data_IF_655995893741
#
_entry.id   IF_655995893741
#
_cell.length_a   1.000
_cell.length_b   1.000
_cell.length_c   1.000
_cell.angle_alpha   90.00
_cell.angle_beta   90.00
_cell.angle_gamma   90.00
#
_symmetry.space_group_name_H-M   'P 1'
#
loop_
_entity.id
_entity.type
_entity.pdbx_description
1 polymer ?
#
# COMPACT_ATOMS: atom_id res chain seq x y z
N UNK A 1 -11.42 2.91 -22.60
CA UNK A 1 -13.14 2.02 -22.92
C UNK A 1 -12.48 1.07 -23.78
N UNK A 2 -13.12 -0.11 -23.53
CA UNK A 2 -12.42 -1.04 -25.07
C UNK A 2 -13.32 -1.44 -26.19
N UNK A 3 -13.05 -1.02 -27.61
CA UNK A 3 -13.32 -0.87 -28.41
C UNK A 3 -12.54 -1.94 -29.67
N UNK A 4 -13.53 -2.53 -30.71
CA UNK A 4 -12.89 -3.27 -32.14
C UNK A 4 -12.35 -2.34 -32.93
N UNK A 5 -11.50 -2.25 -33.66
CA UNK A 5 -10.82 -1.31 -34.34
C UNK A 5 -10.53 -2.17 -35.64
N UNK A 6 -11.08 -2.21 -36.87
CA UNK A 6 -10.94 -3.11 -37.51
C UNK A 6 -10.36 -4.61 -37.49
N UNK A 7 -11.38 -4.77 -36.49
CA UNK A 7 -11.30 -6.55 -35.84
C UNK A 7 -10.05 -6.65 -35.13
N UNK A 8 -9.79 -5.65 -34.28
CA UNK A 8 -8.81 -5.95 -33.26
C UNK A 8 -9.38 -5.48 -32.22
N UNK A 9 -9.60 -5.39 -31.14
CA UNK A 9 -9.66 -5.40 -29.43
C UNK A 9 -8.79 -4.16 -29.21
N UNK A 10 -9.22 -3.01 -28.95
CA UNK A 10 -8.10 -1.78 -28.61
C UNK A 10 -8.61 -1.31 -27.63
N UNK A 11 -7.60 -0.94 -26.27
CA UNK A 11 -7.54 -0.10 -25.28
C UNK A 11 -7.77 1.08 -25.55
N UNK A 12 -8.67 2.12 -25.46
CA UNK A 12 -8.50 3.72 -25.70
C UNK A 12 -8.57 4.49 -24.44
N UNK A 13 -8.02 5.55 -23.85
CA UNK A 13 -8.53 6.73 -22.86
C UNK A 13 -9.01 7.53 -23.84
N UNK A 14 -10.00 8.39 -23.37
CA UNK A 14 -10.87 9.16 -24.19
C UNK A 14 -10.73 10.40 -23.36
N UNK A 15 -10.66 10.33 -22.25
CA UNK A 15 -10.73 11.72 -21.60
C UNK A 15 -10.28 11.70 -19.98
N UNK A 16 -10.01 12.39 -19.05
CA UNK A 16 -9.76 12.18 -17.90
C UNK A 16 -10.38 13.98 -16.96
N UNK A 17 -11.79 14.25 -17.09
CA UNK A 17 -12.86 15.19 -16.95
C UNK A 17 -12.81 15.56 -15.58
N UNK A 18 -12.11 17.07 -14.92
CA UNK A 18 -12.10 17.72 -13.94
C UNK A 18 -13.08 17.34 -13.23
N UNK A 19 -13.27 16.98 -11.46
CA UNK A 19 -14.96 16.87 -11.11
C UNK A 19 -15.25 18.62 -10.92
N UNK A 20 -15.70 19.29 -11.43
CA UNK A 20 -16.02 20.62 -11.01
C UNK A 20 -17.46 20.79 -10.40
N UNK A 21 -18.26 20.18 -10.12
CA UNK A 21 -19.84 20.27 -10.06
C UNK A 21 -20.07 19.45 -9.18
N UNK A 22 -20.13 19.18 -7.57
CA UNK A 22 -20.40 18.39 -6.58
C UNK A 22 -19.86 16.87 -6.58
N UNK A 23 -19.78 16.31 -5.87
CA UNK A 23 -19.38 14.73 -5.44
C UNK A 23 -20.70 14.01 -4.97
N UNK A 24 -21.52 14.44 -5.77
CA UNK A 24 -22.40 13.47 -6.17
C UNK A 24 -22.57 11.97 -6.99
N UNK A 25 -22.98 11.17 -7.36
CA UNK A 25 -22.90 10.06 -8.01
C UNK A 25 -24.11 10.86 -9.33
N UNK A 26 -24.48 11.20 -9.48
CA UNK A 26 -25.19 11.87 -10.32
C UNK A 26 -24.37 12.64 -10.82
N UNK A 27 -23.82 13.35 -10.45
CA UNK A 27 -22.72 14.61 -11.11
C UNK A 27 -21.59 14.31 -11.69
N UNK A 28 -21.28 13.25 -10.64
CA UNK A 28 -19.88 12.45 -11.71
C UNK A 28 -20.29 11.73 -12.69
N UNK A 29 -21.58 11.01 -12.69
CA UNK A 29 -21.97 9.99 -14.02
C UNK A 29 -22.08 11.26 -15.21
N UNK A 30 -23.13 12.07 -14.59
CA UNK A 30 -22.58 13.40 -16.22
C UNK A 30 -21.41 13.75 -16.40
N UNK A 31 -20.44 14.23 -15.58
CA UNK A 31 -19.27 14.08 -15.90
C UNK A 31 -18.33 13.35 -17.18
N UNK A 32 -18.86 11.91 -16.44
CA UNK A 32 -18.19 11.05 -17.24
C UNK A 32 -18.53 11.14 -18.71
N UNK A 33 -20.03 11.28 -18.62
CA UNK A 33 -20.71 11.36 -20.23
C UNK A 33 -20.14 12.32 -21.08
N UNK A 34 -20.29 13.77 -19.97
CA UNK A 34 -19.57 14.75 -20.48
C UNK A 34 -18.15 14.61 -21.22
N UNK A 35 -17.06 13.78 -20.66
CA UNK A 35 -16.07 13.27 -21.22
C UNK A 35 -15.77 12.30 -22.27
N UNK A 36 -16.84 12.40 -22.56
CA UNK A 36 -17.34 10.88 -23.92
C UNK A 36 -18.12 11.45 -24.99
N UNK A 37 -18.93 12.54 -24.63
CA UNK A 37 -19.78 13.51 -25.68
C UNK A 37 -18.79 13.70 -27.18
N UNK A 38 -17.42 14.11 -27.09
CA UNK A 38 -17.16 14.48 -27.82
C UNK A 38 -16.86 13.49 -28.90
N UNK A 39 -16.77 12.13 -28.71
CA UNK A 39 -16.76 10.67 -29.63
C UNK A 39 -17.73 10.32 -30.34
N UNK A 40 -19.47 11.27 -30.41
CA UNK A 40 -20.74 10.46 -31.16
C UNK A 40 -20.91 9.70 -30.58
N UNK A 41 -20.52 8.81 -29.27
CA UNK A 41 -21.27 7.57 -28.97
C UNK A 41 -22.27 8.60 -28.11
N UNK A 42 -23.51 7.55 -29.10
CA UNK A 42 -25.41 7.95 -28.43
C UNK A 42 -25.93 6.78 -27.58
N UNK A 43 -26.48 7.10 -27.28
CA UNK A 43 -27.20 6.66 -26.59
C UNK A 43 -27.54 5.32 -26.42
N UNK A 44 -28.47 4.97 -28.09
CA UNK A 44 -28.23 3.88 -28.72
C UNK A 44 -27.28 2.86 -28.74
N UNK A 45 -25.98 3.54 -28.68
CA UNK A 45 -24.88 2.77 -28.95
C UNK A 45 -24.69 2.30 -27.47
N UNK A 46 -24.78 2.97 -26.56
CA UNK A 46 -24.70 2.70 -25.01
C UNK A 46 -26.03 0.93 -24.88
N UNK A 47 -27.15 1.45 -25.01
CA UNK A 47 -27.95 0.37 -24.75
C UNK A 47 -27.31 -0.79 -25.48
N UNK A 48 -27.34 -0.95 -26.60
CA UNK A 48 -26.56 -1.94 -27.55
C UNK A 48 -25.34 -2.85 -26.88
N UNK A 49 -24.22 -2.03 -26.99
CA UNK A 49 -22.74 -2.00 -26.62
C UNK A 49 -22.26 -1.72 -25.38
N UNK A 50 -23.12 -1.03 -24.17
CA UNK A 50 -22.49 -1.07 -23.46
C UNK A 50 -22.52 -2.22 -21.78
N UNK A 51 -21.47 -3.19 -22.35
CA UNK A 51 -21.55 -4.22 -21.14
C UNK A 51 -20.76 -4.58 -19.93
N UNK A 52 -19.87 -3.27 -19.77
CA UNK A 52 -18.98 -3.37 -18.91
C UNK A 52 -18.25 -2.16 -18.32
N UNK A 53 -18.41 -1.75 -16.60
CA UNK A 53 -17.52 -0.78 -16.65
C UNK A 53 -17.07 -0.62 -15.31
N UNK A 54 -15.55 -0.26 -15.18
CA UNK A 54 -15.30 -0.55 -13.61
C UNK A 54 -14.70 0.66 -13.04
N UNK A 55 -15.07 0.44 -11.57
CA UNK A 55 -14.27 1.93 -10.91
C UNK A 55 -14.11 1.36 -9.63
N UNK A 56 -13.63 2.37 -9.22
CA UNK A 56 -12.61 2.38 -7.48
C UNK A 56 -13.89 2.40 -6.60
N UNK A 57 -13.37 2.14 -5.56
CA UNK A 57 -14.79 2.34 -4.24
C UNK A 57 -15.66 3.28 -4.25
N UNK A 58 -15.25 4.39 -4.34
CA UNK A 58 -15.45 5.48 -3.65
C UNK A 58 -17.08 6.05 -4.64
N UNK A 59 -17.00 5.51 -5.97
CA UNK A 59 -17.76 5.49 -6.83
C UNK A 59 -19.19 4.70 -6.64
N UNK A 60 -18.84 3.53 -6.09
CA UNK A 60 -20.05 2.78 -5.58
C UNK A 60 -20.52 3.20 -4.77
N UNK A 61 -19.58 3.57 -3.86
CA UNK A 61 -20.56 4.68 -2.28
C UNK A 61 -21.46 5.66 -2.45
N UNK A 62 -20.93 5.96 -3.76
CA UNK A 62 -22.08 7.28 -4.51
C UNK A 62 -22.91 6.93 -5.35
N UNK A 63 -23.64 5.48 -5.65
CA UNK A 63 -23.89 4.95 -6.95
C UNK A 63 -23.74 5.70 -8.25
N UNK A 64 -22.50 5.96 -8.29
CA UNK A 64 -22.10 6.59 -9.69
C UNK A 64 -22.70 5.09 -10.88
N UNK A 65 -22.49 3.94 -10.94
CA UNK A 65 -22.62 2.76 -11.86
C UNK A 65 -23.92 2.86 -12.44
N UNK A 66 -25.60 3.21 -11.10
CA UNK A 66 -26.61 3.16 -11.27
C UNK A 66 -26.85 4.52 -12.16
N UNK A 67 -26.58 5.32 -11.40
CA UNK A 67 -27.09 6.47 -12.10
C UNK A 67 -26.25 6.45 -13.76
N UNK A 68 -24.86 6.08 -13.80
CA UNK A 68 -24.81 6.64 -15.20
C UNK A 68 -25.91 5.21 -15.83
N UNK A 69 -25.65 3.94 -15.54
CA UNK A 69 -26.87 2.93 -16.63
C UNK A 69 -28.64 3.68 -16.57
N UNK A 70 -28.93 4.78 -15.77
CA UNK A 70 -30.45 5.36 -15.63
C UNK A 70 -30.07 6.98 -17.09
N UNK A 71 -29.01 7.42 -16.88
CA UNK A 71 -28.40 8.43 -17.75
C UNK A 71 -28.68 8.00 -19.40
N UNK A 72 -27.87 6.60 -19.96
CA UNK A 72 -27.82 5.85 -21.01
C UNK A 72 -28.88 5.25 -21.26
N UNK A 73 -30.07 5.00 -20.30
CA UNK A 73 -31.28 4.36 -20.32
C UNK A 73 -30.75 2.85 -20.63
N UNK A 74 -29.57 2.60 -19.66
CA UNK A 74 -29.52 0.67 -20.07
C UNK A 74 -29.24 0.56 -18.47
N UNK A 75 -29.02 -1.35 -18.37
CA UNK A 75 -29.16 -2.14 -16.90
C UNK A 75 -28.31 -1.92 -16.51
N UNK A 76 -28.21 -1.99 -14.82
CA UNK A 76 -27.19 -2.49 -14.14
C UNK A 76 -26.76 -4.27 -14.52
N UNK A 77 -27.46 -4.86 -14.41
CA UNK A 77 -27.53 -6.03 -14.39
C UNK A 77 -27.11 -6.44 -16.35
N UNK A 78 -27.39 -5.77 -17.17
CA UNK A 78 -26.41 -6.13 -18.42
C UNK A 78 -24.86 -5.31 -18.09
N UNK A 79 -24.88 -4.28 -17.74
CA UNK A 79 -23.10 -3.51 -17.73
C UNK A 79 -22.58 -3.93 -16.73
N UNK A 80 -22.72 -4.84 -15.88
CA UNK A 80 -22.14 -5.61 -15.08
C UNK A 80 -20.82 -4.64 -14.51
N UNK A 81 -21.17 -3.52 -13.46
CA UNK A 81 -19.97 -2.65 -12.73
C UNK A 81 -19.40 -3.73 -12.60
N UNK A 82 -18.10 -3.37 -11.85
CA UNK A 82 -17.24 -3.95 -11.12
C UNK A 82 -16.25 -3.29 -10.53
N UNK A 83 -15.56 -3.73 -9.67
CA UNK A 83 -14.42 -2.97 -8.94
C UNK A 83 -12.99 -3.27 -9.96
N UNK A 84 -12.42 -2.08 -9.90
CA UNK A 84 -11.31 -1.90 -10.95
C UNK A 84 -10.49 -2.73 -10.20
N UNK A 85 -9.08 -3.32 -10.81
CA UNK A 85 -8.18 -4.40 -10.78
C UNK A 85 -7.27 -3.37 -9.72
N UNK A 86 -6.93 -2.33 -9.77
CA UNK A 86 -6.27 -1.59 -8.19
C UNK A 86 -6.91 -1.40 -7.29
N UNK A 87 -7.63 -1.12 -7.22
CA UNK A 87 -9.21 -0.92 -6.32
C UNK A 87 -9.33 -2.59 -5.11
N UNK A 88 -8.98 -3.88 -6.37
CA UNK A 88 -9.75 -5.02 -5.75
C UNK A 88 -7.83 -5.00 -4.97
N UNK A 89 -6.83 -4.91 -5.44
CA UNK A 89 -5.65 -4.87 -4.94
C UNK A 89 -5.50 -4.52 -3.78
N UNK A 90 -6.31 -3.15 -3.24
CA UNK A 90 -6.11 -2.70 -1.80
C UNK A 90 -6.95 -3.15 -1.06
N UNK A 91 -8.28 -3.48 -1.69
CA UNK A 91 -8.90 -4.84 -0.69
C UNK A 91 -8.19 -5.89 -0.32
N UNK A 92 -7.31 -6.54 -1.15
CA UNK A 92 -6.50 -7.84 -0.69
C UNK A 92 -5.82 -7.17 0.39
N UNK A 93 -5.36 -5.97 0.39
CA UNK A 93 -4.00 -5.62 1.50
C UNK A 93 -4.60 -5.19 2.29
N UNK A 94 -5.67 -4.35 2.25
CA UNK A 94 -7.03 -4.27 3.62
C UNK A 94 -7.31 -5.14 4.50
N UNK A 95 -7.81 -6.80 3.87
CA UNK A 95 -8.56 -8.01 4.31
C UNK A 95 -7.06 -8.07 5.63
N UNK A 96 -5.73 -8.37 4.38
CA UNK A 96 -5.11 -8.57 4.97
C UNK A 96 -4.19 -8.16 6.17
N UNK A 97 -4.83 -6.98 6.92
CA UNK A 97 -4.83 -6.39 7.73
C UNK A 97 -6.01 -6.43 9.16
N UNK A 98 -6.98 -6.51 8.44
CA UNK A 98 -8.82 -6.62 9.51
C UNK A 98 -9.08 -7.92 9.97
N UNK A 99 -8.62 -9.07 9.63
CA UNK A 99 -9.90 -10.00 10.01
C UNK A 99 -8.97 -11.02 11.60
N UNK A 100 -9.52 -10.19 12.38
CA UNK A 100 -8.86 -10.85 13.37
C UNK A 100 -9.63 -12.07 13.74
N UNK A 101 -10.51 -12.68 13.10
CA UNK A 101 -11.66 -13.72 14.07
C UNK A 101 -11.62 -14.87 12.81
N UNK A 102 -10.85 -14.84 11.36
CA UNK A 102 -10.37 -15.79 10.69
C UNK A 102 -11.44 -15.48 9.60
N UNK A 103 -12.36 -14.94 9.37
CA UNK A 103 -13.64 -14.75 8.87
C UNK A 103 -13.84 -15.07 7.60
N UNK A 104 -12.49 -14.29 6.56
CA UNK A 104 -11.99 -13.87 5.41
C UNK A 104 -10.98 -15.69 5.13
N UNK A 105 -11.17 -16.04 4.14
CA UNK A 105 -10.12 -17.25 3.63
C UNK A 105 -8.38 -16.63 3.04
N UNK A 106 -8.01 -15.72 3.46
CA UNK A 106 -6.71 -15.22 4.14
C UNK A 106 -6.76 -14.99 4.87
N UNK A 107 -5.29 -15.66 5.75
CA UNK A 107 -4.87 -15.84 7.06
C UNK A 107 -4.23 -14.33 7.52
N UNK A 108 -4.95 -13.65 8.50
CA UNK A 108 -4.29 -12.07 8.61
C UNK A 108 -2.77 -12.53 8.88
N UNK A 109 -1.77 -11.67 8.78
CA UNK A 109 -0.91 -11.62 9.19
C UNK A 109 -0.64 -10.53 10.47
N UNK A 110 -0.93 -11.11 11.52
CA UNK A 110 -1.10 -10.20 13.05
C UNK A 110 0.12 -9.22 12.73
N UNK A 111 1.38 -9.19 12.74
CA UNK A 111 2.41 -8.31 12.74
C UNK A 111 2.10 -7.14 11.88
N UNK A 112 1.41 -7.94 10.43
CA UNK A 112 1.09 -6.39 9.52
C UNK A 112 0.24 -5.64 9.90
N UNK A 113 -0.52 -5.80 10.78
CA UNK A 113 -1.83 -5.17 11.27
C UNK A 113 -0.75 -4.23 13.01
N UNK A 114 0.34 -5.05 13.25
CA UNK A 114 0.77 -3.84 14.60
C UNK A 114 1.50 -3.03 14.08
N UNK A 115 2.30 -3.33 12.99
CA UNK A 115 3.38 -2.16 12.61
C UNK A 115 2.73 -0.69 12.11
N UNK A 116 1.68 -0.68 11.10
CA UNK A 116 0.97 0.79 11.34
C UNK A 116 1.25 1.52 12.88
N UNK A 117 0.57 0.94 13.52
CA UNK A 117 0.37 0.98 14.85
C UNK A 117 1.46 1.77 15.37
N UNK A 118 2.28 1.00 15.64
CA UNK A 118 3.90 1.36 16.11
C UNK A 118 3.96 2.66 15.38
N UNK A 119 4.40 2.33 14.04
CA UNK A 119 5.09 3.36 13.11
C UNK A 119 4.23 5.11 12.84
N UNK A 120 2.97 4.56 13.45
CA UNK A 120 1.74 5.87 13.41
C UNK A 120 2.08 6.88 14.55
N UNK A 121 2.08 5.82 15.63
CA UNK A 121 2.49 6.59 17.32
C UNK A 121 3.42 7.33 17.41
N UNK A 122 4.76 7.29 16.38
CA UNK A 122 6.24 7.85 16.39
C UNK A 122 5.99 9.48 15.43
N UNK A 123 5.23 8.65 14.25
CA UNK A 123 5.24 9.89 13.17
C UNK A 123 3.87 10.65 14.06
N UNK A 124 2.97 10.54 13.75
CA UNK A 124 2.07 11.29 15.33
C UNK A 124 2.57 12.63 15.83
N UNK A 125 3.64 11.99 16.77
CA UNK A 125 4.24 12.96 17.82
C UNK A 125 5.28 14.19 17.14
N UNK A 126 5.86 13.62 15.68
CA UNK A 126 7.19 14.17 15.10
C UNK A 126 7.15 15.03 13.89
N UNK A 127 5.80 14.51 13.10
CA UNK A 127 5.38 15.42 12.05
C UNK A 127 5.10 16.85 11.65
N UNK A 128 5.34 17.48 13.20
CA UNK A 128 5.01 18.70 13.10
C UNK A 128 5.40 19.63 14.46
N UNK A 129 5.93 20.68 14.16
CA UNK A 129 5.84 21.56 15.60
C UNK A 129 7.36 21.12 16.32
N UNK A 130 6.79 20.91 17.51
CA UNK A 130 8.12 21.01 18.28
C UNK A 130 9.07 19.66 18.34
N UNK A 131 7.88 18.41 18.27
CA UNK A 131 8.75 17.12 17.92
C UNK A 131 9.25 16.89 16.93
N UNK A 132 9.06 17.97 15.52
CA UNK A 132 9.75 18.12 13.88
C UNK A 132 10.75 18.55 15.19
N UNK A 133 11.07 20.11 15.15
CA UNK A 133 12.09 20.23 15.54
C UNK A 133 13.67 19.99 16.70
N UNK A 134 12.52 18.81 17.18
CA UNK A 134 13.24 17.71 18.29
C UNK A 134 14.05 16.63 17.18
N UNK A 135 13.88 16.35 16.26
CA UNK A 135 13.73 15.24 15.50
C UNK A 135 14.99 15.88 14.88
N UNK A 136 14.61 17.26 13.86
CA UNK A 136 15.96 18.10 12.86
C UNK A 136 17.18 18.40 13.98
N UNK A 137 16.73 18.59 15.39
CA UNK A 137 18.20 19.21 15.81
C UNK A 137 18.93 17.51 16.01
N UNK A 138 18.33 16.47 16.35
CA UNK A 138 19.04 15.35 16.52
C UNK A 138 19.49 14.91 15.47
N UNK A 139 18.90 14.73 13.96
CA UNK A 139 19.52 14.55 12.54
C UNK A 139 20.53 15.92 12.59
N UNK A 140 20.65 16.89 12.91
CA UNK A 140 22.28 17.70 12.41
C UNK A 140 23.09 17.39 13.38
N UNK A 141 22.98 16.90 15.13
CA UNK A 141 23.73 16.04 16.03
C UNK A 141 24.43 15.08 15.34
N UNK A 142 23.34 14.34 14.54
CA UNK A 142 24.33 13.16 13.97
C UNK A 142 24.95 12.99 12.48
N UNK A 143 24.80 14.40 12.17
CA UNK A 143 25.01 14.29 11.00
C UNK A 143 23.92 13.80 9.79
N UNK A 144 23.10 13.34 10.17
CA UNK A 144 22.20 12.63 8.99
C UNK A 144 20.79 13.06 8.20
N UNK A 145 20.93 12.82 7.21
CA UNK A 145 20.04 13.43 6.45
C UNK A 145 17.95 13.30 6.96
N UNK A 146 17.93 14.00 7.78
CA UNK A 146 16.36 13.58 8.64
C UNK A 146 15.21 13.56 6.92
N UNK A 147 14.73 12.30 6.99
CA UNK A 147 13.62 12.61 6.29
C UNK A 147 12.39 12.86 6.49
N UNK A 148 11.39 12.91 5.31
CA UNK A 148 10.16 13.62 5.77
C UNK A 148 9.00 12.35 6.96
N UNK A 149 9.31 13.00 8.11
CA UNK A 149 8.24 11.88 8.89
C UNK A 149 6.88 12.15 8.42
N UNK A 150 6.15 11.68 7.39
CA UNK A 150 4.80 11.05 6.64
C UNK A 150 3.97 10.66 7.24
N UNK A 151 2.38 10.79 7.69
CA UNK A 151 2.00 10.08 8.15
C UNK A 151 1.10 9.53 6.97
N UNK A 152 0.10 7.94 7.41
CA UNK A 152 0.08 7.32 6.73
C UNK A 152 -1.77 8.30 6.10
N UNK A 153 -1.72 8.33 4.66
CA UNK A 153 -2.65 8.98 4.06
C UNK A 153 -3.98 8.07 4.02
N UNK A 154 -5.02 8.66 4.49
CA UNK A 154 -6.40 7.39 4.86
C UNK A 154 -6.67 7.46 3.74
N UNK A 155 -6.71 7.91 2.47
CA UNK A 155 -7.30 8.22 1.03
C UNK A 155 -6.31 7.67 0.12
N UNK A 156 -5.35 7.34 -0.04
CA UNK A 156 -4.06 6.77 -1.04
C UNK A 156 -3.67 5.38 -0.98
N UNK A 157 -3.24 4.77 -2.14
CA UNK A 157 -2.63 3.32 -2.23
C UNK A 157 -1.36 2.78 -1.75
N UNK A 158 -1.18 1.56 -1.45
CA UNK A 158 0.18 1.11 -1.38
C UNK A 158 1.43 1.51 -1.26
N UNK A 159 1.16 2.69 -2.26
CA UNK A 159 2.79 3.54 -2.64
C UNK A 159 2.67 4.39 -1.65
N UNK A 160 1.28 5.01 -0.57
CA UNK A 160 1.79 6.36 0.41
C UNK A 160 2.62 5.77 1.46
N UNK A 161 1.70 4.56 2.07
CA UNK A 161 2.62 3.29 2.81
C UNK A 161 3.64 3.21 2.57
N UNK A 162 3.53 2.77 1.46
CA UNK A 162 5.64 2.62 1.73
C UNK A 162 6.30 3.74 1.90
N UNK A 163 6.47 4.82 1.53
CA UNK A 163 7.17 5.84 1.60
C UNK A 163 7.35 6.11 3.22
N UNK A 164 5.85 5.92 4.15
CA UNK A 164 5.82 6.13 5.04
C UNK A 164 6.84 5.45 5.99
N UNK A 165 6.70 3.78 5.70
CA UNK A 165 7.59 3.05 6.04
C UNK A 165 9.52 2.92 5.74
N UNK A 166 9.44 3.34 4.61
CA UNK A 166 10.78 3.87 3.76
C UNK A 166 11.50 4.95 4.97
N UNK A 167 10.75 6.04 5.14
CA UNK A 167 11.29 7.09 5.25
C UNK A 167 11.69 6.71 7.17
N UNK A 168 10.56 6.05 7.44
CA UNK A 168 11.10 5.54 9.22
C UNK A 168 12.07 4.77 9.23
N UNK A 169 12.45 3.93 8.47
CA UNK A 169 13.55 3.14 8.36
C UNK A 169 14.82 3.91 8.31
N UNK A 170 14.52 4.79 7.15
CA UNK A 170 15.84 5.94 7.03
C UNK A 170 15.92 6.65 8.28
N UNK A 171 15.41 7.58 8.70
CA UNK A 171 14.99 8.26 10.00
C UNK A 171 15.17 7.17 11.20
N UNK A 172 15.81 5.77 11.37
CA UNK A 172 15.63 5.09 12.37
C UNK A 172 16.40 4.97 13.17
N UNK A 173 18.01 5.74 13.42
CA UNK A 173 18.57 5.96 14.01
C UNK A 173 18.38 7.43 14.68
N UNK A 174 17.99 8.14 14.18
CA UNK A 174 17.25 9.18 14.74
C UNK A 174 16.02 9.47 15.90
N UNK A 175 15.46 8.87 15.69
CA UNK A 175 14.38 7.91 16.15
C UNK A 175 14.65 7.27 17.69
N UNK A 176 15.76 5.90 17.21
CA UNK A 176 16.02 5.41 18.43
C UNK A 176 16.89 6.45 19.45
N UNK A 177 17.98 7.48 18.97
CA UNK A 177 18.47 8.50 20.45
C UNK A 177 16.90 9.50 20.70
N UNK A 178 16.12 9.45 19.65
CA UNK A 178 15.07 10.85 20.46
C UNK A 178 14.35 9.85 21.87
N UNK A 179 14.13 8.52 21.06
CA UNK A 179 13.65 8.01 22.48
C UNK A 179 14.25 7.54 23.62
N UNK A 180 15.70 6.86 23.33
CA UNK A 180 16.76 6.89 24.10
C UNK A 180 16.88 8.53 25.76
N UNK A 181 17.07 9.85 25.01
CA UNK A 181 16.91 10.84 25.61
C UNK A 181 15.33 11.24 26.27
N UNK A 182 14.35 10.62 25.59
CA UNK A 182 12.95 10.28 26.30
C UNK A 182 12.72 10.09 27.77
N UNK A 183 13.47 8.50 27.57
CA UNK A 183 13.53 7.70 28.28
C UNK A 183 14.89 8.43 29.68
N UNK A 184 15.60 8.51 28.90
CA UNK A 184 16.64 9.62 30.37
C UNK A 184 16.17 10.32 30.77
N UNK A 185 15.46 11.59 30.39
CA UNK A 185 14.75 12.74 30.99
C UNK A 185 13.32 11.95 31.54
N UNK A 186 12.65 11.09 31.18
CA UNK A 186 11.29 10.96 31.67
C UNK A 186 11.67 9.40 32.11
N UNK A 187 12.08 8.91 33.13
CA UNK A 187 12.16 7.74 33.33
C UNK A 187 11.40 6.79 34.38
N UNK A 188 10.11 7.48 34.08
CA UNK A 188 8.72 6.57 34.64
C UNK A 188 8.04 6.64 33.37
N UNK A 189 8.49 6.92 32.21
CA UNK A 189 7.37 7.04 30.87
C UNK A 189 7.95 5.07 30.71
N UNK A 190 6.64 4.08 30.84
CA UNK A 190 6.72 3.11 29.89
C UNK A 190 6.68 2.94 28.65
N UNK A 191 5.79 3.28 28.30
CA UNK A 191 5.33 3.70 26.74
C UNK A 191 6.60 4.06 25.88
N UNK A 192 7.15 4.92 26.00
CA UNK A 192 8.65 5.44 25.45
C UNK A 192 9.56 4.84 25.77
N UNK A 193 9.52 3.69 26.82
CA UNK A 193 10.83 3.01 26.99
C UNK A 193 9.82 1.19 26.33
N UNK A 194 8.85 0.61 26.52
CA UNK A 194 8.48 -0.11 25.90
C UNK A 194 9.01 -0.02 24.04
N UNK A 195 8.25 1.02 23.74
CA UNK A 195 8.71 1.51 22.01
C UNK A 195 9.79 1.14 21.70
N UNK A 196 11.15 2.00 22.37
CA UNK A 196 12.55 1.71 22.35
C UNK A 196 12.85 0.58 22.47
N UNK A 197 12.39 -0.30 23.49
CA UNK A 197 12.58 -1.95 23.71
C UNK A 197 11.83 -2.66 22.15
N UNK A 198 11.27 -2.59 21.63
CA UNK A 198 10.40 -2.61 20.33
C UNK A 198 11.09 -2.17 18.86
N UNK A 199 11.97 -1.16 18.96
CA UNK A 199 12.41 -0.82 17.83
C UNK A 199 14.25 -1.50 18.13
N UNK A 200 14.43 -1.96 19.01
CA UNK A 200 15.52 -2.44 19.49
C UNK A 200 15.15 -3.85 18.92
N UNK A 201 13.97 -4.82 18.80
CA UNK A 201 13.87 -5.34 18.13
C UNK A 201 14.59 -6.15 17.19
N UNK A 202 15.18 -7.00 16.85
CA UNK A 202 15.60 -7.23 15.24
C UNK A 202 14.19 -7.89 14.43
N UNK A 203 13.41 -8.57 15.03
CA UNK A 203 12.43 -9.00 14.54
C UNK A 203 11.06 -7.75 13.94
N UNK A 204 11.02 -7.13 14.57
CA UNK A 204 10.26 -5.87 14.27
C UNK A 204 10.79 -5.39 13.27
N UNK A 205 12.26 -5.08 12.97
CA UNK A 205 12.71 -4.31 11.80
C UNK A 205 12.42 -5.16 10.19
N UNK A 206 13.41 -6.26 10.72
CA UNK A 206 13.20 -7.39 9.49
C UNK A 206 11.78 -7.45 8.68
N UNK A 207 10.96 -7.76 9.64
CA UNK A 207 9.58 -7.20 9.17
C UNK A 207 8.80 -6.45 8.90
N UNK A 208 9.09 -4.67 9.29
CA UNK A 208 8.91 -3.85 8.79
C UNK A 208 10.37 -3.16 7.21
N UNK A 209 10.75 -3.94 6.97
CA UNK A 209 11.93 -4.01 5.62
C UNK A 209 11.31 -4.88 4.81
N UNK A 210 11.07 -6.49 5.01
CA UNK A 210 10.00 -7.05 4.31
C UNK A 210 8.44 -6.30 3.30
N UNK A 211 8.20 -5.82 4.45
CA UNK A 211 6.66 -4.83 4.55
C UNK A 211 6.81 -3.78 3.40
N UNK A 212 8.38 -3.12 3.85
CA UNK A 212 8.51 -1.96 2.76
C UNK A 212 8.70 -2.94 0.96
N UNK A 213 9.16 -4.16 1.12
CA UNK A 213 9.18 -4.82 -0.39
C UNK A 213 7.97 -5.08 -0.91
N UNK A 214 7.02 -5.67 -0.26
CA UNK A 214 5.98 -6.13 0.01
C UNK A 214 4.86 -5.30 -0.94
N UNK A 215 5.05 -4.00 -0.35
CA UNK A 215 4.51 -2.63 -0.48
C UNK A 215 4.89 -1.94 -2.20
N UNK A 216 6.16 -2.44 -2.41
CA UNK A 216 6.93 -1.64 -3.47
C UNK A 216 6.36 -2.68 -4.43
N UNK A 217 5.97 -3.92 -4.77
CA UNK A 217 5.62 -4.70 -5.52
C UNK A 217 4.04 -4.19 -5.41
N UNK A 218 3.59 -4.34 -4.49
CA UNK A 218 1.95 -4.19 -4.49
C UNK A 218 2.23 -2.38 -5.67
N UNK A 219 2.98 -1.61 -4.93
CA UNK A 219 3.15 -0.65 -5.92
C UNK A 219 3.19 -0.64 -7.21
N UNK A 220 4.09 -1.05 -7.62
CA UNK A 220 4.54 -1.59 -9.14
C UNK A 220 3.20 -2.43 -9.93
N UNK A 221 2.39 -3.30 -9.12
CA UNK A 221 1.13 -3.98 -9.89
C UNK A 221 -0.11 -2.67 -9.86
N UNK A 222 -0.07 -1.81 -8.66
CA UNK A 222 -1.09 -0.87 -8.83
C UNK A 222 -1.04 0.11 -10.19
N UNK A 223 0.01 0.43 -10.22
CA UNK A 223 0.78 0.91 -11.60
C UNK A 223 0.42 0.45 -12.82
N UNK A 224 0.56 -0.55 -12.78
CA UNK A 224 0.19 -1.34 -13.82
C UNK A 224 -1.17 -2.03 -14.29
N UNK A 225 -1.88 -1.82 -13.22
CA UNK A 225 -3.51 -1.88 -13.29
C UNK A 225 -3.93 -0.69 -13.74
N UNK A 226 -3.46 0.73 -13.42
CA UNK A 226 -4.23 1.74 -13.87
C UNK A 226 -3.44 2.39 -15.30
N UNK A 227 -2.85 1.67 -15.74
CA UNK A 227 -1.89 2.01 -16.98
C UNK A 227 -2.90 1.90 -17.91
N UNK A 228 -3.28 3.02 -18.90
CA UNK A 228 -3.94 3.30 -19.80
C UNK A 228 -3.76 2.77 -21.13
N UNK A 229 -4.54 2.38 -22.46
CA UNK A 229 -4.01 1.84 -23.36
C UNK A 229 -4.25 0.36 -23.62
N UNK A 230 -3.99 -0.44 -22.33
CA UNK A 230 -3.58 -1.66 -22.22
C UNK A 230 -5.13 -2.82 -22.01
N UNK A 231 -4.83 -3.94 -22.97
CA UNK A 231 -5.85 -4.68 -22.75
C UNK A 231 -6.10 -5.84 -21.79
N UNK A 232 -7.18 -6.46 -21.35
CA UNK A 232 -7.32 -6.89 -19.83
C UNK A 232 -6.66 -8.15 -19.57
N UNK A 233 -6.18 -8.77 -21.05
CA UNK A 233 -4.73 -9.84 -20.81
C UNK A 233 -3.17 -9.57 -20.80
N UNK A 234 -3.16 -8.67 -21.30
CA UNK A 234 -2.16 -7.79 -20.98
C UNK A 234 -1.79 -6.74 -19.48
N UNK A 235 -2.69 -6.77 -18.66
CA UNK A 235 -2.66 -6.48 -16.98
C UNK A 235 -2.70 -7.89 -16.38
N UNK A 236 -3.33 -8.71 -17.01
CA UNK A 236 -3.62 -10.34 -16.28
C UNK A 236 -1.77 -10.94 -16.49
N UNK A 237 -1.30 -10.81 -17.24
CA UNK A 237 0.05 -11.57 -17.00
C UNK A 237 0.61 -11.11 -15.77
N UNK A 238 0.24 -9.79 -15.33
CA UNK A 238 1.07 -8.69 -14.16
C UNK A 238 0.63 -8.96 -12.98
N UNK A 239 -1.19 -10.06 -13.07
CA UNK A 239 -1.96 -9.90 -11.99
C UNK A 239 -1.67 -11.66 -11.56
N UNK A 240 -1.25 -12.35 -12.45
CA UNK A 240 -0.31 -13.59 -11.86
C UNK A 240 0.79 -13.88 -11.54
N UNK A 241 1.75 -13.14 -12.05
CA UNK A 241 2.58 -12.55 -10.90
C UNK A 241 2.98 -11.94 -9.78
N UNK A 242 1.56 -11.63 -9.43
CA UNK A 242 1.81 -10.98 -7.86
C UNK A 242 0.46 -11.94 -7.38
N UNK A 243 -0.25 -12.83 -7.78
CA UNK A 243 -0.84 -13.96 -7.40
C UNK A 243 0.19 -14.64 -6.75
N UNK A 244 1.18 -14.91 -7.68
CA UNK A 244 2.17 -16.06 -7.15
C UNK A 244 3.04 -15.31 -6.09
N UNK A 245 3.52 -14.11 -6.29
CA UNK A 245 4.13 -13.18 -5.50
C UNK A 245 3.93 -13.13 -4.01
N UNK A 246 2.18 -12.97 -3.80
CA UNK A 246 1.73 -12.51 -3.07
C UNK A 246 1.57 -14.20 -1.91
N UNK A 247 0.73 -14.86 -2.62
CA UNK A 247 0.71 -16.29 -2.30
C UNK A 247 1.91 -16.56 -1.57
N UNK A 248 3.05 -16.52 -1.96
CA UNK A 248 4.80 -16.93 -2.01
C UNK A 248 5.01 -16.43 -0.59
N UNK A 249 4.71 -14.73 -0.39
CA UNK A 249 4.96 -13.89 0.97
C UNK A 249 3.97 -14.49 1.70
N UNK A 250 2.68 -14.56 1.49
CA UNK A 250 2.18 -14.80 2.17
C UNK A 250 2.35 -16.58 3.11
N UNK A 251 2.96 -17.30 2.09
CA UNK A 251 3.62 -18.50 2.36
C UNK A 251 4.50 -18.55 3.76
N UNK A 252 5.32 -17.40 3.15
CA UNK A 252 7.00 -17.27 3.87
C UNK A 252 6.61 -16.94 5.01
N UNK A 253 5.87 -15.75 5.23
CA UNK A 253 5.20 -15.08 6.31
C UNK A 253 4.43 -16.24 7.37
N UNK A 254 3.78 -16.89 6.87
CA UNK A 254 2.98 -18.11 7.75
C UNK A 254 4.51 -18.71 8.97
N UNK A 255 5.80 -19.47 6.89
CA UNK A 255 6.52 -19.91 7.70
C UNK A 255 7.46 -19.26 8.83
N UNK A 256 7.65 -17.73 8.65
CA UNK A 256 8.65 -17.17 9.86
C UNK A 256 7.83 -17.30 11.14
N UNK A 257 6.54 -17.30 11.44
CA UNK A 257 5.98 -17.59 12.55
C UNK A 257 6.28 -18.86 13.42
N UNK A 258 7.21 -19.88 12.31
CA UNK A 258 7.06 -21.39 12.90
C UNK A 258 8.80 -21.92 12.61
N UNK A 259 9.80 -20.68 13.09
CA UNK A 259 11.09 -20.37 12.99
C UNK A 259 12.06 -20.96 11.89
N UNK A 260 11.51 -21.41 10.65
CA UNK A 260 12.13 -21.87 9.39
C UNK A 260 11.78 -21.58 7.54
N UNK A 261 12.17 -20.86 7.22
CA UNK A 261 12.56 -20.87 5.93
C UNK A 261 12.63 -19.61 5.51
N UNK A 262 13.75 -19.64 4.53
CA UNK A 262 14.44 -18.32 3.52
C UNK A 262 13.89 -17.28 2.89
N UNK A 263 13.82 -16.13 3.13
CA UNK A 263 13.45 -15.13 2.57
C UNK A 263 14.00 -15.22 1.27
N UNK A 264 13.59 -15.35 0.11
CA UNK A 264 14.40 -15.05 -1.58
C UNK A 264 14.26 -13.65 -1.53
N UNK A 265 15.69 -13.19 -1.24
CA UNK A 265 16.32 -11.69 -1.34
C UNK A 265 15.75 -10.95 -2.65
N UNK A 266 16.25 -11.91 -3.83
CA UNK A 266 16.10 -11.75 -5.24
C UNK A 266 14.21 -10.88 -5.08
N UNK A 267 13.54 -10.88 -4.15
CA UNK A 267 12.24 -10.68 -4.11
C UNK A 267 12.02 -9.26 -2.94
N UNK A 268 13.38 -9.49 -1.81
CA UNK A 268 13.46 -8.18 -1.00
C UNK A 268 14.37 -7.50 -1.43
N UNK A 269 14.55 -6.41 -2.11
CA UNK A 269 15.91 -5.70 -2.60
C UNK A 269 16.33 -4.97 -1.52
N UNK A 270 15.50 -4.07 -0.65
CA UNK A 270 15.50 -3.66 0.67
C UNK A 270 16.23 -4.47 1.18
N UNK A 271 15.15 -5.19 1.93
CA UNK A 271 16.12 -6.34 2.59
C UNK A 271 17.43 -7.34 2.43
N UNK A 272 17.92 -7.50 1.22
CA UNK A 272 19.01 -7.68 0.37
C UNK A 272 20.15 -7.00 0.64
N UNK A 273 19.68 -5.33 0.47
CA UNK A 273 20.45 -4.44 0.51
C UNK A 273 21.15 -4.09 2.15
N UNK A 274 20.68 -4.57 3.02
CA UNK A 274 20.95 -4.50 4.83
C UNK A 274 20.45 -5.53 4.99
N UNK A 275 20.90 -6.48 4.43
CA UNK A 275 21.41 -8.07 5.04
C UNK A 275 22.57 -7.92 6.15
N UNK A 276 23.48 -7.72 5.44
CA UNK A 276 25.17 -8.01 5.82
C UNK A 276 24.79 -6.73 7.45
N UNK A 277 24.49 -5.80 7.17
CA UNK A 277 24.33 -5.24 8.53
C UNK A 277 23.14 -5.89 9.60
N UNK A 278 22.60 -6.58 9.59
CA UNK A 278 21.66 -7.63 9.97
C UNK A 278 22.10 -8.83 10.23
N UNK A 279 22.77 -9.26 9.62
CA UNK A 279 23.75 -10.24 10.27
C UNK A 279 24.80 -10.35 10.89
N UNK A 280 25.18 -8.72 11.42
CA UNK A 280 26.22 -8.11 12.71
C UNK A 280 25.33 -7.57 13.37
N UNK A 281 23.92 -7.83 13.57
CA UNK A 281 23.18 -7.42 14.71
C UNK A 281 23.11 -5.85 14.89
N UNK A 282 23.04 -5.45 13.52
CA UNK A 282 23.32 -3.64 13.66
C UNK A 282 22.40 -3.22 12.33
N UNK A 283 21.88 -2.23 12.69
CA UNK A 283 20.49 -1.22 11.36
C UNK A 283 21.16 0.26 11.89
N UNK A 284 21.28 0.64 10.43
CA UNK A 284 21.55 2.23 10.35
C UNK A 284 22.49 2.34 11.17
N UNK A 285 23.69 1.60 11.33
CA UNK A 285 24.53 1.61 12.38
C UNK A 285 24.43 2.06 14.25
N UNK A 286 23.20 1.32 14.43
CA UNK A 286 22.87 0.93 15.73
C UNK A 286 22.48 -0.31 16.24
N UNK A 287 22.95 -0.84 17.04
CA UNK A 287 22.95 -2.29 17.53
C UNK A 287 21.09 -2.84 17.74
N UNK A 288 21.26 -3.98 17.27
CA UNK A 288 19.67 -4.53 17.36
C UNK A 288 19.97 -5.62 18.25
N UNK A 289 18.81 -6.32 19.37
CA UNK A 289 19.08 -7.08 19.96
C UNK A 289 18.52 -8.47 19.44
N UNK A 290 19.43 -9.15 19.42
CA UNK A 290 19.03 -10.69 19.50
C UNK A 290 18.51 -11.51 20.61
N UNK A 291 16.95 -11.56 20.55
CA UNK A 291 16.00 -12.58 20.84
C UNK A 291 16.23 -14.09 19.95
N UNK A 292 16.92 -15.15 20.17
CA UNK A 292 16.37 -15.96 19.84
C UNK A 292 15.45 -16.64 18.54
N UNK A 293 15.68 -17.10 17.32
CA UNK A 293 16.89 -17.91 17.17
C UNK A 293 16.86 -17.90 15.27
N UNK A 294 17.22 -16.86 14.76
CA UNK A 294 17.46 -17.06 13.33
C UNK A 294 18.93 -17.48 13.22
N UNK A 295 19.10 -18.06 14.13
CA UNK A 295 20.84 -19.32 14.09
C UNK A 295 20.22 -20.60 13.14
N UNK A 296 19.23 -20.60 13.07
CA UNK A 296 18.24 -21.73 12.10
C UNK A 296 18.42 -21.47 10.45
N UNK A 297 18.50 -19.95 10.45
CA UNK A 297 18.51 -19.88 8.95
C UNK A 297 19.94 -19.81 8.14
N UNK A 298 20.40 -21.37 8.16
CA UNK A 298 21.54 -21.62 7.28
C UNK A 298 21.11 -20.96 5.67
N UNK A 299 21.93 -19.64 5.36
CA UNK A 299 21.41 -18.82 4.42
C UNK A 299 21.94 -19.77 3.18
#
# INVERSE_FOLDING_TARGET
>A
MLCIVKGVLKAIFLSNPPVSDGHSGVNIAKNLLGGIKPFNISNEMFQQQFTGHSYDGQYFSLNVPEELCILVGSSVEWTLPGWGGAHRLELVLGDTRKDKEGSVPLPTVAWYGNIPTIVSSQLAKVSYGKGYEEIRKIAAELQERLYNPARFCDTRFAQAERKVYLNFLRDWHIFQVRLQRRCEEFPGDGETKDLLKQLKEFEFVGLLMGLTDLLEHTQFLSLQLQTVNKLPWEQRQHMLEFETLFKFLLEELRATAHGAQRFPLHNMPYFADKLEEFKKGEFAGTGVRWFCTFSKLAW
#
